data_IF_649040253953
#
_entry.id   IF_649040253953
#
_cell.length_a   1.000
_cell.length_b   1.000
_cell.length_c   1.000
_cell.angle_alpha   90.00
_cell.angle_beta   90.00
_cell.angle_gamma   90.00
#
_symmetry.space_group_name_H-M   'P 1'
#
loop_
_entity.id
_entity.type
_entity.pdbx_description
1 polymer ?
#
# COMPACT_ATOMS: atom_id res chain seq x y z
N UNK A 1 58.53 -11.40 17.14
CA UNK A 1 57.21 -11.92 17.91
C UNK A 1 55.68 -10.64 17.61
N UNK A 2 54.99 -10.25 16.24
CA UNK A 2 54.36 -9.37 15.77
C UNK A 2 53.14 -10.26 16.50
N UNK A 3 51.93 -9.88 17.30
CA UNK A 3 50.81 -10.16 17.45
C UNK A 3 49.90 -10.01 16.90
N UNK A 4 49.63 -11.56 16.25
CA UNK A 4 48.59 -11.57 14.75
C UNK A 4 47.50 -10.92 15.66
N UNK A 5 46.54 -9.76 15.36
CA UNK A 5 45.27 -9.64 15.82
C UNK A 5 44.32 -10.29 15.41
N UNK A 6 43.75 -11.21 16.37
CA UNK A 6 42.75 -11.95 16.20
C UNK A 6 41.68 -11.45 15.32
N UNK A 7 41.24 -12.17 14.47
CA UNK A 7 39.77 -11.45 13.52
C UNK A 7 38.98 -11.41 14.63
N UNK A 8 38.29 -10.15 14.66
CA UNK A 8 37.52 -9.88 15.73
C UNK A 8 36.02 -10.45 15.06
N UNK A 9 35.57 -11.54 16.19
CA UNK A 9 34.02 -12.71 15.92
C UNK A 9 33.13 -11.90 15.18
N UNK A 10 33.52 -12.70 14.13
CA UNK A 10 32.20 -12.68 12.96
C UNK A 10 30.68 -13.03 13.95
N UNK A 11 30.22 -12.33 13.96
CA UNK A 11 28.71 -12.37 14.47
C UNK A 11 28.15 -13.83 13.97
N UNK A 12 27.40 -14.58 14.45
CA UNK A 12 26.58 -15.51 13.74
C UNK A 12 25.48 -15.62 14.16
N UNK A 13 23.93 -15.15 13.30
CA UNK A 13 23.06 -15.56 13.42
C UNK A 13 22.44 -17.09 14.02
N UNK A 14 22.22 -17.73 14.85
CA UNK A 14 21.79 -18.64 15.61
C UNK A 14 20.05 -18.47 14.93
N UNK A 15 19.30 -17.81 15.30
CA UNK A 15 17.99 -17.84 14.65
C UNK A 15 17.31 -16.34 14.05
N UNK A 16 16.89 -16.43 13.40
CA UNK A 16 16.26 -15.18 12.55
C UNK A 16 15.11 -16.00 11.22
N UNK A 17 15.09 -14.59 10.54
CA UNK A 17 13.57 -15.02 9.25
C UNK A 17 14.43 -13.80 7.94
N UNK A 18 14.33 -14.06 6.80
CA UNK A 18 14.30 -13.37 5.49
C UNK A 18 12.74 -13.21 5.10
N UNK A 19 12.12 -12.23 5.38
CA UNK A 19 10.41 -12.17 4.95
C UNK A 19 10.49 -11.31 3.64
N UNK A 20 10.50 -12.12 2.56
CA UNK A 20 9.66 -11.24 1.03
C UNK A 20 7.94 -11.11 1.04
N UNK A 21 7.80 -9.86 0.93
CA UNK A 21 6.64 -9.34 1.14
C UNK A 21 6.28 -9.10 -0.63
N UNK A 22 5.30 -9.04 -0.84
CA UNK A 22 4.22 -8.43 -1.79
C UNK A 22 3.05 -8.16 -1.82
N UNK A 23 2.33 -6.75 -1.78
CA UNK A 23 1.45 -6.08 -2.02
C UNK A 23 0.65 -5.92 -2.97
N UNK A 24 -0.73 -6.27 -3.10
CA UNK A 24 -1.54 -6.85 -3.97
C UNK A 24 -3.37 -5.57 -3.89
N UNK A 25 -3.13 -4.49 -4.71
CA UNK A 25 -4.71 -3.88 -5.02
C UNK A 25 -5.46 -5.15 -6.04
N UNK A 26 -6.25 -5.81 -4.72
CA UNK A 26 -7.52 -6.87 -5.78
C UNK A 26 -8.58 -6.37 -5.89
N UNK A 27 -9.54 -5.69 -5.34
CA UNK A 27 -10.78 -4.81 -5.13
C UNK A 27 -11.17 -3.66 -4.47
N UNK A 28 -11.91 -2.86 -4.86
CA UNK A 28 -12.88 -1.79 -4.27
C UNK A 28 -12.21 -1.57 -2.78
N UNK A 29 -12.79 -3.18 -2.28
CA UNK A 29 -12.83 -3.62 -0.64
C UNK A 29 -12.96 -5.07 -0.70
N UNK A 30 -12.37 -5.49 0.30
CA UNK A 30 -12.69 -6.80 1.00
C UNK A 30 -13.76 -7.16 2.32
N UNK A 31 -15.26 -7.93 2.04
CA UNK A 31 -15.70 -7.78 3.49
C UNK A 31 -15.12 -9.09 4.32
N UNK A 32 -14.34 -8.47 5.35
CA UNK A 32 -13.42 -9.44 6.04
C UNK A 32 -14.03 -10.49 6.75
N UNK A 33 -15.72 -10.12 7.20
CA UNK A 33 -16.24 -11.21 7.88
C UNK A 33 -16.39 -12.52 6.70
N UNK A 34 -16.77 -12.14 5.55
CA UNK A 34 -17.22 -13.07 4.78
C UNK A 34 -15.76 -14.06 3.98
N UNK A 35 -14.91 -12.99 4.08
CA UNK A 35 -13.04 -13.65 4.18
C UNK A 35 -12.98 -14.64 4.83
N UNK A 36 -13.20 -14.51 6.51
CA UNK A 36 -13.05 -15.19 7.50
C UNK A 36 -14.06 -16.43 7.48
N UNK A 37 -15.34 -16.47 6.79
CA UNK A 37 -15.91 -17.19 6.53
C UNK A 37 -15.86 -18.23 5.57
N UNK A 38 -15.34 -17.99 4.59
CA UNK A 38 -14.81 -18.45 3.24
C UNK A 38 -13.36 -19.48 3.79
N UNK A 39 -12.74 -18.80 4.60
CA UNK A 39 -11.41 -19.25 5.12
C UNK A 39 -11.27 -19.88 6.15
N UNK A 40 -12.54 -20.50 6.55
CA UNK A 40 -12.33 -20.80 7.94
C UNK A 40 -11.82 -22.43 8.72
N UNK A 41 -11.39 -22.92 7.44
CA UNK A 41 -10.48 -24.30 7.01
C UNK A 41 -9.05 -23.53 7.08
N UNK A 42 -8.82 -22.46 6.79
CA UNK A 42 -7.47 -21.71 6.33
C UNK A 42 -6.61 -21.64 7.92
N UNK A 43 -5.83 -22.06 8.39
CA UNK A 43 -5.11 -21.56 9.48
C UNK A 43 -4.91 -19.89 9.95
N UNK A 44 -5.64 -19.46 10.65
CA UNK A 44 -5.19 -17.95 11.18
C UNK A 44 -4.24 -17.81 12.20
N UNK A 45 -3.25 -16.49 11.50
CA UNK A 45 -2.36 -16.23 12.37
C UNK A 45 -2.87 -15.01 13.67
N UNK A 46 -3.26 -15.57 14.38
CA UNK A 46 -3.31 -14.88 15.24
C UNK A 46 -2.16 -14.36 16.19
N UNK A 47 -1.80 -13.30 15.58
CA UNK A 47 -0.73 -12.10 16.15
C UNK A 47 -1.61 -10.77 16.32
N UNK A 48 -2.14 -11.01 18.00
CA UNK A 48 -2.21 -9.64 18.22
C UNK A 48 -0.66 -8.80 18.45
N UNK A 49 -0.62 -8.13 17.35
CA UNK A 49 0.18 -6.73 16.74
C UNK A 49 0.51 -5.93 17.97
N UNK A 50 1.36 -6.41 18.64
CA UNK A 50 1.74 -5.55 20.08
C UNK A 50 0.73 -4.74 20.76
N UNK A 51 0.92 -3.45 20.67
CA UNK A 51 -0.06 -2.63 21.21
C UNK A 51 -0.77 -1.33 19.76
N UNK A 52 -0.08 -2.29 18.37
CA UNK A 52 -1.25 -1.71 17.35
C UNK A 52 -3.30 -1.97 17.69
N UNK A 53 -3.53 -0.98 17.71
CA UNK A 53 -5.14 -0.94 17.54
C UNK A 53 -5.45 -0.73 16.29
N UNK A 54 -5.98 -1.84 15.18
CA UNK A 54 -7.00 -1.92 14.06
C UNK A 54 -8.02 -0.78 14.28
N UNK A 55 -8.69 -0.18 13.50
CA UNK A 55 -10.10 0.40 13.62
C UNK A 55 -10.81 -1.34 13.03
N UNK A 56 -10.32 -1.95 11.73
CA UNK A 56 -10.63 -3.45 11.80
C UNK A 56 -9.29 -4.35 11.06
N UNK A 57 -8.99 -4.88 12.19
CA UNK A 57 -8.15 -6.15 11.71
C UNK A 57 -7.96 -6.75 10.82
N UNK A 58 -6.55 -6.50 9.99
CA UNK A 58 -6.16 -7.60 8.99
C UNK A 58 -6.80 -9.40 8.90
N UNK A 59 -7.52 -9.84 8.29
CA UNK A 59 -7.37 -11.29 8.43
C UNK A 59 -6.32 -11.92 7.98
N UNK A 60 -5.25 -12.18 8.57
CA UNK A 60 -4.03 -12.67 8.55
C UNK A 60 -4.42 -14.64 7.80
N UNK A 61 -3.84 -15.23 7.39
CA UNK A 61 -3.97 -16.45 6.57
C UNK A 61 -2.44 -17.22 6.74
N UNK A 62 -2.52 -18.56 7.55
CA UNK A 62 -1.38 -19.11 7.17
C UNK A 62 -1.48 -20.65 5.46
N UNK A 63 -0.96 -20.11 4.87
CA UNK A 63 -1.05 -20.81 3.73
C UNK A 63 -0.23 -21.98 3.46
N UNK A 64 -0.68 -23.01 2.82
CA UNK A 64 0.71 -23.61 2.31
C UNK A 64 2.22 -23.79 1.27
N UNK A 65 3.25 -24.01 2.37
CA UNK A 65 4.45 -23.20 2.08
C UNK A 65 5.15 -23.44 0.40
N UNK A 66 5.53 -22.85 0.23
CA UNK A 66 6.41 -23.24 -1.26
C UNK A 66 7.46 -23.09 -1.31
N UNK A 67 8.04 -24.34 -2.09
CA UNK A 67 9.48 -24.34 -2.07
C UNK A 67 10.15 -23.13 -3.24
N UNK A 68 10.77 -22.43 -3.06
CA UNK A 68 12.43 -21.93 -3.42
C UNK A 68 13.25 -21.81 -3.61
N UNK A 69 13.85 -21.20 -4.87
CA UNK A 69 15.29 -22.01 -5.14
C UNK A 69 16.47 -20.40 -4.81
N UNK A 70 16.73 -20.45 -3.68
CA UNK A 70 17.66 -19.19 -3.04
C UNK A 70 19.37 -19.53 -2.93
N UNK A 71 19.72 -19.12 -3.56
CA UNK A 71 21.35 -18.72 -3.79
C UNK A 71 21.59 -20.21 -3.97
N UNK A 72 20.79 -20.97 -5.49
CA UNK A 72 21.39 -22.52 -5.71
C UNK A 72 20.64 -23.49 -4.70
N UNK A 73 20.01 -23.14 -3.14
CA UNK A 73 19.67 -24.16 -2.64
C UNK A 73 18.14 -24.26 -2.37
N UNK A 74 17.40 -25.09 -2.42
CA UNK A 74 15.86 -24.97 -2.39
C UNK A 74 15.70 -24.87 -1.23
N UNK A 75 14.80 -24.27 -0.50
CA UNK A 75 14.25 -23.33 0.64
C UNK A 75 13.17 -24.07 0.69
N UNK A 76 12.32 -24.73 1.51
CA UNK A 76 10.98 -24.09 2.13
C UNK A 76 11.00 -22.65 2.89
N UNK A 77 9.98 -22.28 1.97
CA UNK A 77 9.39 -20.55 2.67
C UNK A 77 8.13 -20.78 2.88
N UNK A 78 7.87 -20.30 3.99
CA UNK A 78 5.99 -20.14 4.81
C UNK A 78 5.59 -19.20 4.26
N UNK A 79 4.10 -19.43 4.15
CA UNK A 79 3.43 -18.54 3.24
C UNK A 79 2.19 -17.81 4.24
N UNK A 80 2.18 -16.71 3.86
CA UNK A 80 0.97 -15.53 4.45
C UNK A 80 0.20 -14.81 3.90
N UNK A 81 -0.72 -14.78 3.81
CA UNK A 81 -1.22 -13.75 3.10
C UNK A 81 -2.66 -12.92 4.18
N UNK A 82 -2.62 -11.28 4.10
CA UNK A 82 -3.10 -10.22 5.00
C UNK A 82 -3.73 -9.88 4.08
N UNK A 83 -5.50 -9.81 4.53
CA UNK A 83 -6.56 -8.79 4.01
C UNK A 83 -6.99 -8.01 4.61
N UNK A 84 -7.14 -7.02 3.66
CA UNK A 84 -7.33 -5.51 4.17
C UNK A 84 -8.56 -4.88 3.68
N UNK A 85 -9.33 -4.35 4.67
CA UNK A 85 -10.85 -3.97 4.24
C UNK A 85 -10.89 -2.97 3.41
N UNK A 86 -9.64 -2.24 2.45
CA UNK A 86 -9.79 -1.00 1.78
C UNK A 86 -9.26 -2.09 0.31
N UNK A 87 -9.38 -3.59 0.23
CA UNK A 87 -9.25 -4.35 -0.86
C UNK A 87 -7.59 -4.74 -1.73
N UNK A 88 -6.62 -4.40 -0.24
CA UNK A 88 -4.93 -4.76 -0.29
C UNK A 88 -5.33 -6.64 0.01
N UNK A 89 -4.60 -6.70 -0.60
CA UNK A 89 -3.99 -8.31 -0.06
C UNK A 89 -2.08 -8.17 -0.11
N UNK A 90 -1.81 -8.06 1.07
CA UNK A 90 0.19 -8.36 1.38
C UNK A 90 0.15 -9.92 1.26
N UNK A 91 1.13 -10.54 0.71
CA UNK A 91 1.41 -12.22 0.44
C UNK A 91 3.31 -11.75 0.94
N UNK A 92 2.94 -12.85 1.64
CA UNK A 92 4.70 -13.06 2.27
C UNK A 92 4.93 -13.97 2.61
N UNK A 93 6.66 -14.43 2.05
CA UNK A 93 7.32 -15.88 1.86
C UNK A 93 8.12 -15.49 3.20
N UNK A 94 8.51 -16.52 4.24
CA UNK A 94 9.14 -16.49 5.35
C UNK A 94 10.30 -17.77 5.03
N UNK A 95 11.48 -16.95 4.98
CA UNK A 95 12.48 -18.57 5.04
C UNK A 95 13.50 -17.96 6.63
N UNK A 96 13.17 -19.28 6.95
CA UNK A 96 13.91 -19.48 8.38
C UNK A 96 15.43 -19.59 8.55
N UNK A 97 16.05 -18.91 8.86
CA UNK A 97 17.86 -18.76 8.84
C UNK A 97 18.14 -19.55 9.96
N UNK A 98 18.96 -20.24 10.01
CA UNK A 98 19.61 -20.90 11.39
C UNK A 98 21.21 -21.25 11.38
N UNK A 99 21.93 -20.99 12.51
CA UNK A 99 23.15 -21.01 12.33
C UNK A 99 24.10 -20.14 11.61
N UNK A 100 23.53 -19.44 10.75
CA UNK A 100 24.21 -18.61 9.37
C UNK A 100 25.03 -17.51 9.84
N UNK A 101 26.66 -16.97 9.58
CA UNK A 101 27.55 -16.26 9.84
C UNK A 101 26.81 -14.71 8.93
N UNK A 102 27.19 -13.91 9.58
CA UNK A 102 26.53 -12.38 9.27
C UNK A 102 26.97 -12.42 7.99
N UNK A 103 27.73 -12.82 7.54
CA UNK A 103 27.99 -12.37 5.94
C UNK A 103 27.51 -13.42 4.89
N UNK A 104 27.18 -14.66 5.25
CA UNK A 104 26.62 -15.74 4.53
C UNK A 104 25.07 -15.25 4.79
N UNK A 105 24.50 -15.00 5.99
CA UNK A 105 23.00 -14.49 6.21
C UNK A 105 22.67 -13.11 5.40
N UNK A 106 23.67 -12.19 5.43
CA UNK A 106 23.75 -11.05 4.43
C UNK A 106 23.15 -11.82 2.74
N UNK A 107 24.20 -11.94 2.44
CA UNK A 107 24.51 -13.31 1.13
C UNK A 107 22.88 -13.79 1.05
N UNK A 108 22.35 -14.68 2.02
CA UNK A 108 20.95 -14.96 1.66
C UNK A 108 19.24 -13.91 1.95
N UNK A 109 19.90 -13.30 2.54
CA UNK A 109 18.52 -12.15 2.31
C UNK A 109 18.57 -11.14 0.96
N UNK A 110 19.95 -11.12 -0.15
CA UNK A 110 19.74 -10.67 -0.93
C UNK A 110 19.27 -11.83 -2.23
N UNK A 111 19.58 -13.11 -1.86
CA UNK A 111 19.34 -14.02 -2.78
C UNK A 111 18.26 -14.56 -2.89
N UNK A 112 17.41 -13.98 -1.32
CA UNK A 112 15.82 -14.58 -1.25
C UNK A 112 15.24 -13.68 -1.89
N UNK A 113 15.81 -12.22 -2.08
CA UNK A 113 14.94 -10.97 -3.25
C UNK A 113 14.84 -11.52 -4.30
N UNK A 114 16.33 -11.76 -4.66
CA UNK A 114 16.70 -12.23 -6.17
C UNK A 114 15.63 -13.25 -6.55
N UNK A 115 15.63 -14.30 -5.58
CA UNK A 115 14.55 -15.81 -5.98
C UNK A 115 12.88 -14.97 -5.64
N UNK A 116 12.65 -13.77 -5.24
CA UNK A 116 11.02 -13.57 -5.15
C UNK A 116 10.77 -12.03 -6.07
N UNK A 117 12.09 -11.65 -6.55
CA UNK A 117 11.22 -10.86 -7.60
C UNK A 117 11.46 -11.10 -8.92
N UNK A 118 11.46 -10.35 -9.74
CA UNK A 118 10.84 -10.19 -11.36
C UNK A 118 10.44 -11.79 -11.66
N UNK A 119 11.98 -12.90 -11.74
CA UNK A 119 11.94 -14.12 -12.52
C UNK A 119 10.98 -15.14 -11.94
N UNK A 120 10.43 -14.90 -10.85
CA UNK A 120 9.34 -15.46 -10.27
C UNK A 120 7.82 -14.99 -10.12
N UNK A 121 7.72 -14.07 -10.80
CA UNK A 121 6.26 -13.63 -10.88
C UNK A 121 5.27 -14.58 -10.58
N UNK A 122 5.50 -15.92 -11.07
CA UNK A 122 4.58 -17.02 -11.33
C UNK A 122 4.08 -17.41 -10.03
N UNK A 123 5.12 -17.44 -8.78
CA UNK A 123 4.71 -17.72 -7.54
C UNK A 123 3.87 -17.27 -6.98
N UNK A 124 4.36 -15.89 -6.86
CA UNK A 124 3.30 -14.49 -6.33
C UNK A 124 2.34 -14.92 -7.02
N UNK A 125 2.16 -14.92 -8.27
CA UNK A 125 0.48 -14.99 -9.31
C UNK A 125 -0.11 -15.88 -8.56
N UNK A 126 0.56 -17.43 -8.80
CA UNK A 126 -0.16 -18.50 -8.14
C UNK A 126 -1.24 -18.36 -7.20
N UNK A 127 0.11 -18.16 -6.03
CA UNK A 127 -0.65 -17.92 -4.37
C UNK A 127 -2.00 -17.04 -4.52
N UNK A 128 -1.54 -15.59 -5.25
CA UNK A 128 -2.61 -14.81 -5.14
C UNK A 128 -3.89 -14.92 -5.67
N UNK A 129 -3.91 -15.85 -7.11
CA UNK A 129 -4.94 -16.50 -7.95
C UNK A 129 -5.76 -17.12 -6.63
N UNK A 130 -5.00 -18.61 -5.94
CA UNK A 130 -5.34 -19.20 -5.30
C UNK A 130 -6.10 -18.30 -4.01
N UNK A 131 -5.84 -17.44 -3.64
CA UNK A 131 -6.26 -17.04 -2.61
C UNK A 131 -7.62 -15.87 -2.81
N UNK A 132 -7.49 -15.31 -4.29
CA UNK A 132 -8.91 -14.43 -4.91
C UNK A 132 -9.70 -15.18 -5.04
N UNK A 133 -8.81 -16.21 -5.48
CA UNK A 133 -10.53 -17.54 -5.98
C UNK A 133 -10.82 -18.08 -4.59
N UNK A 134 -10.44 -18.27 -3.90
CA UNK A 134 -10.77 -18.70 -2.46
C UNK A 134 -12.14 -17.84 -1.90
N UNK A 135 -11.35 -16.22 -1.53
CA UNK A 135 -12.37 -15.23 -1.21
C UNK A 135 -12.85 -14.15 -2.46
N UNK A 136 -13.45 -14.63 -3.66
CA UNK A 136 -13.78 -14.06 -4.72
C UNK A 136 -15.27 -13.59 -4.39
N UNK A 137 -16.03 -14.47 -3.46
CA UNK A 137 -17.63 -13.68 -2.76
C UNK A 137 -17.26 -12.49 -1.91
N UNK A 138 -16.61 -12.64 -1.42
CA UNK A 138 -15.96 -11.09 -0.20
C UNK A 138 -15.49 -10.07 -0.99
N UNK A 139 -15.22 -10.24 -2.41
CA UNK A 139 -14.61 -9.21 -2.75
C UNK A 139 -15.26 -8.44 -4.01
N UNK A 140 -15.91 -6.67 -3.09
CA UNK A 140 -16.13 -5.61 -3.73
C UNK A 140 -15.84 -5.18 -4.94
N UNK A 141 -16.29 -5.28 -6.23
CA UNK A 141 -15.25 -4.94 -7.63
C UNK A 141 -14.63 -5.04 -7.62
N UNK A 142 -13.81 -6.00 -8.17
CA UNK A 142 -12.54 -6.58 -8.06
C UNK A 142 -11.84 -5.78 -9.03
N UNK A 143 -10.70 -5.63 -8.76
CA UNK A 143 -9.65 -4.60 -9.72
C UNK A 143 -9.09 -5.18 -10.84
N UNK A 144 -9.15 -4.69 -12.10
CA UNK A 144 -8.18 -5.43 -13.09
C UNK A 144 -6.35 -5.20 -13.27
N UNK A 145 -6.19 -4.16 -12.42
CA UNK A 145 -4.99 -3.20 -12.52
C UNK A 145 -4.33 -3.80 -11.19
N UNK A 146 -3.02 -4.44 -11.75
CA UNK A 146 -2.07 -4.72 -11.12
C UNK A 146 -1.08 -3.76 -10.52
N UNK A 147 -1.79 -2.94 -9.36
CA UNK A 147 -0.60 -1.48 -8.55
C UNK A 147 0.04 -2.89 -7.77
N UNK A 148 1.57 -2.77 -7.55
CA UNK A 148 1.83 -3.73 -6.27
C UNK A 148 2.75 -2.58 -5.94
N UNK A 149 3.55 -3.40 -4.59
CA UNK A 149 4.27 -2.94 -4.00
C UNK A 149 4.95 -4.03 -3.28
N UNK A 150 6.58 -4.09 -3.28
CA UNK A 150 7.48 -5.27 -2.77
C UNK A 150 8.06 -4.26 -1.32
N UNK A 151 8.69 -5.30 -0.32
CA UNK A 151 9.35 -4.91 0.51
C UNK A 151 9.81 -5.88 1.53
N UNK A 152 10.89 -6.05 1.47
CA UNK A 152 11.63 -7.31 2.76
C UNK A 152 11.83 -6.90 4.08
N UNK A 153 11.66 -7.62 5.11
CA UNK A 153 12.21 -7.64 6.32
C UNK A 153 13.09 -8.79 6.41
N UNK A 154 14.11 -8.33 7.24
CA UNK A 154 14.87 -9.61 7.52
C UNK A 154 14.94 -9.06 9.11
N UNK A 155 14.81 -10.28 9.69
CA UNK A 155 14.75 -10.44 11.48
C UNK A 155 15.97 -11.33 11.51
N UNK A 156 15.94 -11.00 12.92
CA UNK A 156 17.36 -11.21 13.55
C UNK A 156 16.62 -11.74 15.29
N UNK A 157 16.26 -13.08 15.35
CA UNK A 157 15.46 -13.37 16.24
C UNK A 157 16.36 -13.62 18.07
N UNK A 158 17.70 -14.02 17.70
CA UNK A 158 18.82 -14.42 18.72
C UNK A 158 20.31 -14.28 17.71
N UNK A 159 21.37 -14.13 18.55
CA UNK A 159 22.56 -13.94 17.55
C UNK A 159 23.24 -15.35 18.50
N UNK A 160 24.19 -16.24 18.09
CA UNK A 160 24.82 -17.13 18.68
C UNK A 160 25.44 -16.60 20.15
N UNK A 161 26.63 -15.47 20.06
CA UNK A 161 26.32 -14.77 21.18
C UNK A 161 25.58 -13.65 21.53
N UNK A 162 24.93 -13.25 22.05
CA UNK A 162 23.94 -11.91 22.61
C UNK A 162 25.21 -10.76 22.10
N UNK A 163 25.01 -9.86 21.66
CA UNK A 163 25.81 -8.48 21.07
C UNK A 163 25.98 -7.95 22.37
N UNK A 164 27.20 -7.38 22.85
CA UNK A 164 27.62 -6.83 24.15
C UNK A 164 27.62 -5.22 23.28
N UNK A 165 26.56 -4.38 23.08
CA UNK A 165 27.68 -3.23 22.89
C UNK A 165 26.38 -2.61 21.32
N UNK A 166 26.74 -1.85 21.15
CA UNK A 166 25.85 -1.36 19.83
C UNK A 166 26.01 -2.12 18.43
N UNK A 167 24.59 -2.90 18.26
CA UNK A 167 24.77 -3.84 17.32
C UNK A 167 25.80 -3.19 15.81
N UNK A 168 25.05 -1.74 15.25
CA UNK A 168 25.36 -1.22 14.12
C UNK A 168 27.09 -0.90 14.19
N UNK A 169 27.79 -1.23 15.52
CA UNK A 169 29.27 -0.80 15.42
C UNK A 169 29.94 -2.47 15.66
N UNK A 170 28.99 -3.44 15.69
CA UNK A 170 29.45 -5.05 15.33
C UNK A 170 29.11 -5.12 14.35
N UNK A 171 28.59 -4.91 13.72
CA UNK A 171 27.93 -5.38 12.27
C UNK A 171 27.84 -4.59 11.10
N UNK A 172 28.03 -4.52 10.41
CA UNK A 172 28.09 -3.65 8.59
C UNK A 172 26.07 -3.96 7.91
N UNK A 173 25.35 -3.10 8.77
CA UNK A 173 24.06 -3.80 8.07
C UNK A 173 23.86 -2.86 6.59
N UNK A 174 24.92 -1.98 6.07
CA UNK A 174 24.86 -1.26 4.87
C UNK A 174 24.69 -2.58 3.78
N UNK A 175 25.59 -3.46 3.59
CA UNK A 175 24.89 -4.65 2.37
C UNK A 175 23.92 -5.06 2.66
N UNK A 176 23.35 -5.49 3.39
CA UNK A 176 21.76 -6.01 4.11
C UNK A 176 21.10 -4.83 3.52
N UNK A 177 20.83 -3.96 4.13
CA UNK A 177 19.85 -2.84 3.71
C UNK A 177 19.85 -2.31 2.25
N UNK A 178 20.64 -2.47 1.68
CA UNK A 178 20.97 -1.96 0.24
C UNK A 178 20.85 -2.80 -0.69
N UNK A 179 21.00 -4.31 -0.53
CA UNK A 179 20.97 -5.24 -1.72
C UNK A 179 22.05 -5.17 -2.43
N UNK A 180 22.98 -4.57 -2.33
CA UNK A 180 23.50 -4.27 -3.38
C UNK A 180 25.22 -4.61 -2.76
N UNK A 181 26.36 -5.87 -3.61
CA UNK A 181 27.67 -5.85 -2.74
C UNK A 181 28.57 -4.77 -3.33
N UNK A 182 28.43 -4.10 -3.95
CA UNK A 182 29.22 -2.88 -4.51
C UNK A 182 29.21 -2.24 -3.23
N UNK A 183 30.71 -1.64 -3.43
CA UNK A 183 31.35 -0.39 -1.96
C UNK A 183 29.99 1.16 -2.64
N UNK A 184 29.25 1.56 -1.66
CA UNK A 184 28.74 2.54 -1.36
C UNK A 184 29.14 4.18 -1.06
N UNK A 185 29.06 4.94 -1.57
CA UNK A 185 29.13 6.28 -0.97
C UNK A 185 28.80 6.35 0.45
N UNK A 186 29.68 7.42 0.93
CA UNK A 186 29.53 7.96 2.49
C UNK A 186 28.40 8.19 3.13
N UNK A 187 27.63 9.44 1.80
CA UNK A 187 26.13 9.67 1.98
C UNK A 187 25.00 8.72 1.82
N UNK A 188 25.53 7.55 0.93
CA UNK A 188 24.38 6.90 0.21
C UNK A 188 24.62 5.51 2.10
N UNK A 189 25.75 5.72 2.50
CA UNK A 189 25.65 4.67 3.78
C UNK A 189 24.87 5.49 5.20
N UNK A 190 25.26 7.01 5.49
CA UNK A 190 24.30 7.25 6.32
C UNK A 190 23.40 7.73 5.98
N UNK A 191 22.62 7.39 4.60
CA UNK A 191 21.13 7.54 4.38
C UNK A 191 20.63 6.66 4.95
N UNK A 192 21.16 5.32 4.54
CA UNK A 192 20.51 4.24 4.99
C UNK A 192 20.41 3.87 6.22
N UNK A 193 21.33 4.60 6.67
CA UNK A 193 21.42 3.97 8.27
C UNK A 193 20.46 5.15 9.37
N UNK A 194 19.83 6.20 8.21
CA UNK A 194 19.42 7.94 8.91
C UNK A 194 17.87 6.93 9.94
N UNK A 195 17.41 6.55 9.63
CA UNK A 195 16.25 6.16 10.12
C UNK A 195 16.16 4.37 10.95
N UNK A 196 16.96 4.71 12.33
CA UNK A 196 17.06 3.91 12.68
C UNK A 196 16.26 4.04 14.40
N UNK A 197 16.01 3.16 15.48
CA UNK A 197 14.91 2.90 16.48
C UNK A 197 15.95 1.94 16.92
N UNK A 198 15.57 1.92 18.38
CA UNK A 198 15.71 1.24 19.56
C UNK A 198 14.40 1.46 20.84
N UNK A 199 13.79 0.60 21.45
CA UNK A 199 12.90 0.40 22.25
C UNK A 199 13.55 0.34 23.61
N UNK A 200 14.31 -0.80 23.73
CA UNK A 200 15.15 -1.09 25.02
C UNK A 200 16.62 -0.82 24.09
N UNK A 201 17.72 -1.17 25.09
CA UNK A 201 19.65 -0.69 24.64
C UNK A 201 19.74 -2.21 24.07
N UNK A 202 19.36 -2.92 23.72
CA UNK A 202 20.21 -4.01 23.10
C UNK A 202 18.77 -4.46 21.88
N UNK A 203 18.10 -3.40 21.30
CA UNK A 203 17.09 -3.09 20.58
C UNK A 203 17.91 -2.60 19.11
N UNK A 204 18.00 -3.29 17.94
CA UNK A 204 18.15 -2.11 16.52
C UNK A 204 17.76 -2.50 15.29
N UNK A 205 16.23 -1.61 15.69
CA UNK A 205 15.46 -1.80 14.20
C UNK A 205 15.89 -0.25 13.17
N UNK A 206 16.41 -1.18 12.07
CA UNK A 206 16.89 0.04 11.01
C UNK A 206 15.45 0.12 10.18
N UNK A 207 15.09 1.23 8.88
CA UNK A 207 14.03 0.85 8.10
C UNK A 207 14.64 1.92 6.78
N UNK A 208 14.32 1.34 5.44
CA UNK A 208 14.62 2.11 3.94
C UNK A 208 13.37 1.68 3.55
N UNK A 209 13.48 2.53 2.08
CA UNK A 209 12.45 2.16 1.74
C UNK A 209 11.66 1.26 0.80
N UNK A 210 12.91 0.03 1.03
CA UNK A 210 12.83 -1.55 0.43
C UNK A 210 13.18 -2.30 1.10
N UNK A 211 13.84 -2.06 2.66
CA UNK A 211 14.43 -3.02 3.24
C UNK A 211 14.15 -2.69 4.62
N UNK A 212 13.46 -3.78 5.55
CA UNK A 212 14.03 -3.24 6.86
C UNK A 212 14.72 -4.16 7.67
N UNK A 213 15.86 -3.91 8.51
CA UNK A 213 16.30 -4.99 9.63
C UNK A 213 15.83 -4.39 10.82
N UNK A 214 15.01 -5.78 11.54
CA UNK A 214 14.82 -5.97 13.02
C UNK A 214 15.52 -6.78 13.70
N UNK A 215 16.51 -6.66 14.70
CA UNK A 215 16.84 -7.13 16.15
C UNK A 215 15.80 -6.81 17.19
N UNK A 216 15.27 -7.69 17.65
CA UNK A 216 14.97 -7.52 18.97
C UNK A 216 14.53 -8.62 20.11
N UNK A 217 15.71 -8.92 20.88
CA UNK A 217 15.83 -10.26 21.57
C UNK A 217 14.64 -10.61 22.38
N UNK A 218 13.50 -9.52 23.11
CA UNK A 218 12.85 -9.65 23.84
C UNK A 218 11.27 -10.41 23.28
N UNK A 219 11.66 -9.97 22.16
CA UNK A 219 10.39 -11.01 21.00
C UNK A 219 9.66 -9.04 20.04
N UNK A 220 8.96 -8.90 19.56
CA UNK A 220 8.41 -8.51 18.52
C UNK A 220 7.83 -7.75 18.66
N UNK A 221 7.90 -6.54 19.04
CA UNK A 221 7.22 -5.08 19.71
C UNK A 221 6.22 -4.83 18.89
N UNK A 222 5.84 -5.23 17.65
CA UNK A 222 4.83 -5.11 16.62
C UNK A 222 5.31 -3.84 15.28
N UNK A 223 6.67 -3.96 15.24
CA UNK A 223 7.66 -3.31 13.96
C UNK A 223 7.07 -3.57 12.82
N UNK A 224 7.16 -5.09 12.70
CA UNK A 224 6.85 -5.70 11.49
C UNK A 224 5.48 -5.53 10.72
N UNK A 225 4.52 -5.48 11.96
CA UNK A 225 2.99 -5.10 11.62
C UNK A 225 2.34 -3.19 11.41
N UNK A 226 3.59 -2.77 11.81
CA UNK A 226 3.81 -1.19 11.35
C UNK A 226 3.95 -1.31 9.96
N UNK A 227 5.15 -1.40 9.90
CA UNK A 227 5.50 -1.63 8.74
C UNK A 227 4.23 -2.24 7.60
N UNK A 228 4.17 -3.85 7.58
CA UNK A 228 2.82 -3.80 6.75
C UNK A 228 1.78 -2.82 6.25
N UNK A 229 1.19 -2.58 7.20
CA UNK A 229 0.42 -1.48 7.37
C UNK A 229 0.29 -0.70 6.40
N UNK A 230 1.85 0.25 6.67
CA UNK A 230 2.23 1.09 5.98
C UNK A 230 2.50 1.19 4.73
N UNK A 231 2.90 -0.07 4.41
CA UNK A 231 3.18 -0.37 2.90
C UNK A 231 1.73 -0.46 2.39
N UNK A 232 0.83 -1.15 3.12
CA UNK A 232 -0.89 -1.56 2.56
C UNK A 232 -1.48 0.09 2.05
N UNK A 233 -0.98 1.02 3.05
CA UNK A 233 -1.56 2.59 2.48
C UNK A 233 -0.65 2.87 1.45
N UNK A 234 0.57 2.59 1.18
CA UNK A 234 0.98 3.45 0.27
C UNK A 234 0.44 2.58 -0.93
N UNK A 235 0.57 1.31 -1.10
CA UNK A 235 -0.08 1.09 -1.97
C UNK A 235 -1.54 1.29 -2.41
N UNK A 236 -2.58 1.94 -1.51
CA UNK A 236 -3.73 2.54 -1.83
C UNK A 236 -3.71 3.61 -2.14
N UNK A 237 -2.82 4.46 -1.61
CA UNK A 237 -2.78 6.11 -1.89
C UNK A 237 -1.87 5.71 -3.26
N UNK A 238 -1.50 5.31 -4.04
CA UNK A 238 -0.68 4.77 -5.55
C UNK A 238 -1.84 4.25 -6.16
N UNK A 239 -2.65 3.65 -5.76
CA UNK A 239 -4.32 2.89 -6.41
C UNK A 239 -4.99 4.32 -6.78
N UNK A 240 -5.19 5.23 -5.83
CA UNK A 240 -6.38 6.34 -6.56
C UNK A 240 -5.81 7.05 -6.90
N UNK A 241 -4.29 7.77 -6.79
CA UNK A 241 -3.46 8.61 -8.12
C UNK A 241 -3.82 7.98 -9.08
N UNK A 242 -3.21 6.48 -9.28
CA UNK A 242 -3.40 5.99 -10.75
C UNK A 242 -5.38 6.10 -11.30
N UNK A 243 -5.81 5.72 -10.72
CA UNK A 243 -7.44 5.90 -10.53
C UNK A 243 -7.92 7.55 -11.43
N UNK A 244 -7.21 8.29 -10.14
CA UNK A 244 -7.57 9.98 -10.89
C UNK A 244 -7.10 9.96 -12.02
N UNK A 245 -5.88 9.84 -12.49
CA UNK A 245 -5.33 10.13 -13.30
C UNK A 245 -5.48 9.64 -14.88
N UNK A 246 -6.75 8.38 -14.88
CA UNK A 246 -7.25 7.56 -16.06
C UNK A 246 -8.20 8.13 -15.72
N UNK A 247 -9.09 8.70 -14.99
CA UNK A 247 -10.46 9.56 -14.66
C UNK A 247 -10.70 11.01 -14.97
N UNK A 248 -9.32 12.14 -14.76
CA UNK A 248 -9.23 12.90 -14.82
C UNK A 248 -9.46 13.64 -16.81
N UNK A 249 -8.59 12.70 -17.40
CA UNK A 249 -8.89 13.43 -18.55
C UNK A 249 -10.11 13.11 -19.07
N UNK A 250 -10.73 11.53 -18.92
CA UNK A 250 -12.01 11.50 -19.20
C UNK A 250 -12.86 12.40 -18.84
N UNK A 251 -13.23 12.96 -18.06
CA UNK A 251 -14.34 14.26 -17.45
C UNK A 251 -14.01 15.62 -18.04
N UNK A 252 -12.68 15.69 -19.06
CA UNK A 252 -11.97 16.92 -19.58
C UNK A 252 -13.08 17.02 -20.87
N UNK A 253 -12.80 15.20 -21.71
CA UNK A 253 -12.84 15.20 -22.45
C UNK A 253 -14.81 15.33 -22.65
N UNK A 254 -15.29 14.62 -21.60
CA UNK A 254 -16.63 14.84 -21.02
C UNK A 254 -17.51 16.35 -20.96
N UNK A 255 -16.76 17.16 -20.68
CA UNK A 255 -17.32 18.78 -20.16
C UNK A 255 -16.75 19.34 -21.86
N UNK A 256 -15.81 19.14 -22.48
CA UNK A 256 -15.49 20.17 -23.87
C UNK A 256 -16.70 19.09 -24.74
N UNK A 257 -17.34 17.91 -24.86
CA UNK A 257 -18.03 17.06 -25.78
C UNK A 257 -19.33 17.92 -25.61
N UNK A 258 -19.79 17.86 -24.03
CA UNK A 258 -20.94 18.89 -23.61
C UNK A 258 -21.03 20.12 -23.99
N UNK A 259 -20.08 21.32 -24.01
CA UNK A 259 -19.71 22.27 -24.84
C UNK A 259 -20.05 22.47 -26.04
N UNK A 260 -19.81 21.14 -27.13
CA UNK A 260 -20.37 21.32 -28.36
C UNK A 260 -21.81 21.07 -28.64
N UNK A 261 -22.68 20.40 -27.79
CA UNK A 261 -24.10 20.01 -28.15
C UNK A 261 -25.23 21.17 -28.03
N UNK A 262 -26.19 21.48 -28.76
CA UNK A 262 -27.40 21.60 -28.99
C UNK A 262 -28.15 22.14 -27.78
N UNK A 263 -28.50 23.68 -27.75
CA UNK A 263 -28.65 24.44 -26.08
C UNK A 263 -29.79 23.32 -25.47
N UNK A 264 -30.64 22.21 -26.38
CA UNK A 264 -32.13 22.00 -25.76
C UNK A 264 -31.72 20.42 -25.43
N UNK A 265 -30.53 19.78 -25.32
CA UNK A 265 -30.42 18.86 -24.61
C UNK A 265 -28.93 18.99 -23.94
N UNK A 266 -28.08 19.72 -23.99
CA UNK A 266 -27.31 20.14 -22.88
C UNK A 266 -27.61 19.99 -21.25
N UNK A 267 -28.56 20.47 -20.79
CA UNK A 267 -28.62 20.42 -19.67
C UNK A 267 -29.18 19.08 -18.73
N UNK A 268 -29.84 17.91 -19.54
CA UNK A 268 -29.47 16.71 -19.24
C UNK A 268 -28.35 15.81 -19.13
N UNK A 269 -27.45 16.22 -20.03
CA UNK A 269 -26.10 15.84 -20.55
C UNK A 269 -24.99 16.08 -19.43
N UNK A 270 -25.36 17.68 -18.53
CA UNK A 270 -24.40 18.20 -18.11
C UNK A 270 -25.06 17.36 -16.85
N UNK A 271 -26.24 17.20 -16.32
CA UNK A 271 -26.60 16.74 -15.14
C UNK A 271 -26.37 15.69 -14.96
N UNK A 272 -26.57 14.56 -15.56
CA UNK A 272 -25.74 12.70 -15.95
C UNK A 272 -24.55 12.79 -15.07
N UNK A 273 -23.44 13.80 -16.17
CA UNK A 273 -22.04 14.10 -16.01
C UNK A 273 -21.73 14.56 -14.53
N UNK A 274 -22.41 15.83 -13.63
CA UNK A 274 -22.99 15.88 -12.22
C UNK A 274 -22.76 14.95 -11.02
N UNK A 275 -23.65 13.88 -12.11
CA UNK A 275 -24.23 12.59 -10.80
C UNK A 275 -22.82 11.74 -10.99
N UNK A 276 -22.35 11.72 -11.82
CA UNK A 276 -21.61 10.56 -12.23
C UNK A 276 -20.37 11.49 -11.27
N UNK A 277 -20.05 12.69 -11.48
CA UNK A 277 -18.55 12.80 -10.70
C UNK A 277 -18.66 13.23 -9.23
N UNK A 278 -20.08 13.16 -8.89
CA UNK A 278 -20.61 13.26 -7.48
C UNK A 278 -20.08 11.72 -6.82
N UNK A 279 -20.23 10.61 -7.71
CA UNK A 279 -20.16 9.34 -7.19
C UNK A 279 -18.87 9.15 -6.82
N UNK A 280 -18.12 9.45 -7.89
CA UNK A 280 -16.94 9.31 -7.85
C UNK A 280 -16.23 10.42 -6.59
N UNK A 281 -16.43 11.86 -6.27
CA UNK A 281 -16.41 12.22 -5.19
C UNK A 281 -16.18 11.18 -3.88
N UNK A 282 -17.78 11.14 -3.67
CA UNK A 282 -18.25 9.75 -2.31
C UNK A 282 -17.09 8.98 -2.42
N UNK A 283 -17.33 8.07 -3.29
CA UNK A 283 -16.50 6.73 -3.49
C UNK A 283 -14.73 6.91 -3.08
N UNK A 284 -13.95 7.91 -3.60
CA UNK A 284 -12.87 8.36 -3.07
C UNK A 284 -13.07 9.45 -1.76
N UNK A 285 -14.15 9.54 -1.31
CA UNK A 285 -14.19 10.48 0.40
C UNK A 285 -14.30 9.65 1.07
N UNK A 286 -15.11 8.50 0.77
CA UNK A 286 -15.21 7.43 1.59
C UNK A 286 -14.10 6.39 1.97
N UNK A 287 -13.36 6.28 0.82
CA UNK A 287 -12.25 5.38 0.73
C UNK A 287 -10.96 5.98 1.54
N UNK A 288 -10.59 7.53 1.35
CA UNK A 288 -9.52 8.15 2.26
C UNK A 288 -9.96 7.97 3.72
N UNK A 289 -11.06 8.11 4.32
CA UNK A 289 -11.82 7.81 5.68
C UNK A 289 -11.33 6.57 5.78
N UNK A 290 -11.69 5.42 5.15
CA UNK A 290 -11.08 4.11 5.45
C UNK A 290 -9.52 3.75 5.84
N UNK A 291 -9.20 4.15 4.79
CA UNK A 291 -7.64 4.66 4.72
C UNK A 291 -6.94 4.62 6.45
N UNK A 292 -7.40 6.21 6.64
CA UNK A 292 -7.46 6.48 7.77
C UNK A 292 -7.58 5.81 9.18
N UNK A 293 -8.90 5.62 8.89
CA UNK A 293 -9.42 4.70 9.82
C UNK A 293 -8.68 3.01 9.61
N UNK A 294 -8.14 2.70 9.04
CA UNK A 294 -6.92 1.20 9.02
C UNK A 294 -6.26 1.31 10.55
N UNK A 295 -5.52 2.18 11.02
CA UNK A 295 -4.66 2.17 12.06
C UNK A 295 -4.89 3.03 13.26
N UNK A 296 -5.91 2.85 13.93
CA UNK A 296 -5.69 3.72 15.30
C UNK A 296 -4.54 3.62 16.21
N UNK A 297 -3.54 4.40 16.18
CA UNK A 297 -2.33 4.16 16.55
C UNK A 297 -2.39 4.33 18.69
N UNK A 298 -2.74 2.89 19.10
CA UNK A 298 -3.25 3.13 20.77
C UNK A 298 -1.27 3.04 21.18
N UNK A 299 -1.66 4.28 21.97
CA UNK A 299 -0.84 4.19 23.27
C UNK A 299 0.54 3.83 23.41
N UNK A 300 1.07 3.00 22.73
CA UNK A 300 2.48 3.35 22.76
C UNK A 300 3.39 4.48 21.56
N UNK A 301 4.30 5.09 22.69
CA UNK A 301 5.08 6.39 21.75
C UNK A 301 6.04 5.83 20.57
N UNK A 302 6.77 4.61 21.24
CA UNK A 302 8.20 4.14 20.21
C UNK A 302 6.70 3.64 18.67
N UNK A 303 6.02 2.99 19.12
CA UNK A 303 5.27 2.55 17.54
C UNK A 303 4.51 3.67 16.72
N UNK A 304 4.17 4.86 17.56
CA UNK A 304 3.92 5.86 16.65
C UNK A 304 5.01 6.56 15.94
N UNK A 305 5.94 6.40 16.58
CA UNK A 305 7.18 7.46 16.21
C UNK A 305 7.58 6.37 14.76
N UNK A 306 7.76 5.15 15.06
CA UNK A 306 8.50 4.46 13.93
C UNK A 306 7.44 4.22 12.43
N UNK A 307 5.70 4.49 13.17
CA UNK A 307 4.80 4.43 11.64
C UNK A 307 4.92 5.73 11.33
N UNK A 308 5.18 6.95 12.00
CA UNK A 308 4.94 8.53 11.60
C UNK A 308 6.35 8.45 10.61
N UNK A 309 7.19 7.97 11.03
CA UNK A 309 8.83 7.81 9.96
C UNK A 309 8.93 7.06 9.33
N UNK A 310 7.96 5.49 8.78
CA UNK A 310 7.90 4.90 7.90
C UNK A 310 7.23 5.89 6.96
N UNK A 311 5.59 6.33 7.06
CA UNK A 311 4.90 7.18 6.39
C UNK A 311 5.97 8.61 5.42
N UNK A 312 6.23 8.76 6.47
CA UNK A 312 7.54 10.12 5.76
C UNK A 312 8.54 9.40 4.86
N UNK A 313 9.28 8.12 5.16
CA UNK A 313 9.72 7.86 4.00
C UNK A 313 9.39 6.98 2.99
N UNK A 314 8.52 6.61 2.83
CA UNK A 314 7.48 6.25 1.81
C UNK A 314 6.80 7.22 0.91
N UNK A 315 6.39 8.40 1.40
CA UNK A 315 6.13 9.35 0.82
C UNK A 315 4.73 9.57 0.61
N UNK A 316 3.93 9.19 1.75
CA UNK A 316 2.53 8.54 1.77
C UNK A 316 1.91 10.02 1.81
N UNK A 317 2.77 11.02 3.21
CA UNK A 317 1.75 12.20 3.06
C UNK A 317 1.59 13.46 1.61
N UNK A 318 2.96 13.23 1.32
CA UNK A 318 3.08 13.61 0.13
C UNK A 318 2.38 12.94 -1.21
N UNK A 319 2.33 11.97 -1.51
CA UNK A 319 1.00 11.70 -2.43
C UNK A 319 0.11 11.89 -1.78
N UNK A 320 -0.46 11.52 -0.90
CA UNK A 320 -2.25 12.00 -0.27
C UNK A 320 -2.28 13.07 -0.07
N UNK A 321 -1.30 14.27 -0.45
CA UNK A 321 -1.71 15.56 -0.55
C UNK A 321 -1.72 16.15 -2.48
N UNK A 322 -1.25 14.71 -2.83
CA UNK A 322 -1.66 15.25 -4.42
C UNK A 322 -2.54 14.66 -4.64
N UNK A 323 -3.29 13.50 -4.19
CA UNK A 323 -4.65 12.89 -4.70
C UNK A 323 -5.79 13.83 -3.74
N UNK A 324 -5.46 14.41 -2.78
CA UNK A 324 -6.34 15.50 -2.53
C UNK A 324 -6.29 17.00 -3.23
N UNK A 325 -5.29 17.29 -3.64
CA UNK A 325 -5.56 18.56 -4.93
C UNK A 325 -6.22 17.73 -5.85
N UNK A 326 -5.75 16.63 -6.68
CA UNK A 326 -6.89 16.12 -7.66
C UNK A 326 -8.10 16.00 -7.12
N UNK A 327 -8.68 15.47 -6.53
CA UNK A 327 -10.17 15.58 -5.89
C UNK A 327 -10.63 16.79 -5.61
N UNK A 328 -10.05 17.99 -5.21
CA UNK A 328 -10.33 19.12 -5.14
C UNK A 328 -10.42 19.53 -6.51
N UNK A 329 -9.88 19.58 -7.42
CA UNK A 329 -10.04 19.75 -9.60
C UNK A 329 -11.45 18.60 -9.44
N UNK A 330 -11.40 17.79 -9.13
CA UNK A 330 -12.76 17.08 -9.67
C UNK A 330 -14.08 17.51 -8.99
N UNK A 331 -13.87 17.77 -7.90
CA UNK A 331 -15.16 18.73 -7.09
C UNK A 331 -15.17 20.02 -7.49
N UNK A 332 -13.97 21.04 -8.51
CA UNK A 332 -14.26 22.29 -8.66
C UNK A 332 -14.72 21.58 -9.83
N UNK A 333 -14.54 20.90 -10.77
CA UNK A 333 -15.38 20.83 -11.90
C UNK A 333 -16.86 20.37 -12.28
N UNK A 334 -17.02 19.21 -11.35
CA UNK A 334 -18.12 19.21 -10.56
C UNK A 334 -19.04 19.94 -10.57
N UNK A 335 -18.83 21.43 -9.43
CA UNK A 335 -19.39 22.47 -9.42
C UNK A 335 -19.78 23.13 -10.40
N UNK A 336 -18.65 23.54 -11.57
CA UNK A 336 -19.06 24.47 -12.28
C UNK A 336 -19.65 23.87 -13.75
N UNK A 337 -19.87 22.31 -13.44
CA UNK A 337 -20.80 21.98 -14.55
C UNK A 337 -22.19 21.83 -14.47
N UNK A 338 -22.41 21.70 -12.88
CA UNK A 338 -23.58 21.91 -12.53
C UNK A 338 -24.01 23.12 -12.38
N UNK A 339 -23.36 24.33 -12.25
CA UNK A 339 -23.75 25.36 -12.30
C UNK A 339 -24.05 26.02 -13.92
N UNK A 340 -23.52 25.60 -14.91
CA UNK A 340 -23.68 25.57 -16.30
C UNK A 340 -25.16 25.24 -16.47
N UNK A 341 -25.02 23.85 -15.94
CA UNK A 341 -26.40 22.93 -16.83
C UNK A 341 -27.56 23.89 -15.86
N UNK A 342 -27.33 24.53 -14.54
CA UNK A 342 -28.89 25.38 -13.98
C UNK A 342 -28.79 26.78 -14.59
N UNK A 343 -28.32 27.33 -15.44
CA UNK A 343 -27.80 28.59 -16.56
C UNK A 343 -28.58 27.94 -17.37
N UNK A 344 -28.36 27.07 -18.19
CA UNK A 344 -28.62 26.64 -19.47
C UNK A 344 -30.31 26.24 -19.19
N UNK A 345 -30.28 25.96 -18.05
CA UNK A 345 -32.06 25.58 -18.04
C UNK A 345 -32.70 26.88 -17.72
N UNK A 346 -32.06 27.65 -16.99
CA UNK A 346 -33.06 28.79 -16.99
C UNK A 346 -32.97 29.92 -18.52
N UNK A 347 -32.26 29.23 -19.13
CA UNK A 347 -32.27 30.23 -20.56
C UNK A 347 -32.86 29.66 -21.69
N UNK A 348 -33.17 28.14 -21.10
CA UNK A 348 -34.36 27.63 -22.26
C UNK A 348 -35.75 27.78 -22.20
N UNK A 349 -35.63 27.64 -20.42
CA UNK A 349 -37.18 28.51 -19.91
C UNK A 349 -37.44 29.93 -20.67
N UNK A 350 -36.31 30.69 -20.58
CA UNK A 350 -36.39 32.08 -21.17
C UNK A 350 -36.95 31.80 -22.32
N UNK A 351 -35.96 31.44 -23.68
CA UNK A 351 -36.43 31.21 -24.69
C UNK A 351 -37.74 30.56 -25.12
N UNK A 352 -38.24 29.62 -24.15
CA UNK A 352 -39.77 28.87 -24.36
C UNK A 352 -40.35 30.09 -24.03
N UNK A 353 -40.58 30.73 -22.88
CA UNK A 353 -41.01 32.20 -23.03
C UNK A 353 -41.14 32.79 -24.08
N UNK A 354 -40.06 32.87 -24.45
CA UNK A 354 -40.37 34.28 -25.80
C UNK A 354 -41.01 33.61 -26.51
N UNK A 355 -40.82 32.38 -27.41
CA UNK A 355 -41.50 31.90 -28.21
C UNK A 355 -42.81 31.30 -27.63
N UNK A 356 -43.35 31.18 -26.96
CA UNK A 356 -44.74 31.43 -26.39
C UNK A 356 -45.37 32.32 -26.26
N UNK A 357 -45.15 33.79 -26.06
CA UNK A 357 -45.28 35.06 -26.45
C UNK A 357 -45.15 35.09 -27.98
N UNK A 358 -44.02 34.63 -28.54
CA UNK A 358 -43.98 35.33 -30.35
C UNK A 358 -45.62 34.39 -30.90
N UNK A 359 -45.71 33.22 -30.52
CA UNK A 359 -46.57 32.59 -30.88
C UNK A 359 -48.13 33.11 -30.70
N UNK A 360 -48.23 33.05 -29.51
CA UNK A 360 -50.11 34.00 -28.88
C UNK A 360 -49.91 35.50 -29.89
N UNK A 361 -48.81 36.13 -29.72
CA UNK A 361 -48.88 37.34 -30.73
C UNK A 361 -49.22 37.24 -32.29
N UNK A 362 -48.56 36.17 -32.54
CA UNK A 362 -48.91 36.23 -34.30
C UNK A 362 -50.82 35.39 -34.41
N UNK A 363 -50.71 34.33 -33.62
CA UNK A 363 -51.93 34.30 -33.38
C UNK A 363 -52.92 34.91 -33.42
N UNK A 364 -53.01 35.89 -32.68
CA UNK A 364 -53.82 37.49 -32.69
C UNK A 364 -53.55 37.96 -33.53
N UNK A 365 -52.60 38.32 -34.29
CA UNK A 365 -52.59 38.81 -35.47
C UNK A 365 -53.66 38.43 -36.51
N UNK A 366 -53.47 37.08 -37.05
CA UNK A 366 -54.29 36.56 -37.82
C UNK A 366 -55.44 36.17 -37.81
N UNK A 367 -56.22 36.47 -36.29
CA UNK A 367 -57.18 36.22 -35.81
C UNK A 367 -57.63 37.74 -35.83
N UNK A 368 -57.34 38.66 -36.10
CA UNK A 368 -57.55 40.12 -36.80
C UNK A 368 -57.55 40.23 -37.95
#
# INVERSE_FOLDING_TARGET
MSAEASPAPVLAVSRGRVITQRLYDVAYAIDLQRARDLCADVPLIDERPGALAFGKPPVRLRLEPVEVKVGGAVVVGEVAAHLYEFGAVTLSVAFTVRDMDWPVFVAFARHAEEAMGAPHASTWQAVLERVTARIGDALERPSASVILEDYQLVVVDAFAEPPTGDLRELVDLVPLLAADPRPLSRDTRDALLRHHFAYRADDCVVITRDRAFLYQPDGDAGVAAVLDVANAQLLELRYYSVLLDAELPRMYDLVDRTRAVSPITAPARLSRLARHLYTLVAEVTELTERVDNALQVTGHPYLARVYTTTLELFGVPALGAAVDRKLAIVRDTYAALYDEAAVSRAGLLEVTIIVLIAVELGLAVFRY
#
